data_IF_046222923613
#
_entry.id   IF_046222923613
#
_cell.length_a   1.000
_cell.length_b   1.000
_cell.length_c   1.000
_cell.angle_alpha   90.00
_cell.angle_beta   90.00
_cell.angle_gamma   90.00
#
_symmetry.space_group_name_H-M   'P 1'
#
loop_
_entity.id
_entity.type
_entity.pdbx_description
1 polymer ?
#
# COMPACT_ATOMS: atom_id res chain seq x y z
N UNK A 1 16.57 -5.60 -6.51
CA UNK A 1 18.00 -5.32 -6.08
C UNK A 1 18.93 -4.55 -4.66
N UNK A 2 20.02 -5.09 -4.34
CA UNK A 2 20.60 -3.52 -3.56
C UNK A 2 21.34 -3.40 -4.57
N UNK A 3 21.78 -1.78 -4.52
CA UNK A 3 22.60 -1.18 -5.11
C UNK A 3 24.05 -1.61 -5.42
N UNK A 4 24.60 -2.48 -4.27
CA UNK A 4 25.49 -2.85 -3.98
C UNK A 4 25.74 -4.22 -5.68
N UNK A 5 24.28 -4.67 -5.77
CA UNK A 5 24.71 -5.47 -6.93
C UNK A 5 24.25 -5.23 -8.10
N UNK A 6 25.12 -4.10 -8.75
CA UNK A 6 25.08 -3.33 -9.82
C UNK A 6 24.28 -4.49 -11.10
N UNK A 7 24.47 -5.87 -11.80
CA UNK A 7 24.19 -6.69 -12.57
C UNK A 7 22.76 -6.95 -12.42
N UNK A 8 22.66 -7.03 -11.05
CA UNK A 8 21.29 -7.65 -10.68
C UNK A 8 20.31 -6.57 -10.87
N UNK A 9 20.73 -4.88 -10.55
CA UNK A 9 19.94 -3.80 -10.62
C UNK A 9 19.35 -3.72 -11.72
N UNK A 10 21.01 -3.76 -12.80
CA UNK A 10 20.57 -3.69 -14.57
C UNK A 10 19.53 -4.59 -15.22
N UNK A 11 19.29 -5.87 -15.13
CA UNK A 11 18.80 -6.87 -15.39
C UNK A 11 17.07 -6.30 -14.92
N UNK A 12 17.36 -6.12 -13.66
CA UNK A 12 15.87 -5.41 -13.28
C UNK A 12 15.56 -4.65 -13.95
N UNK A 13 15.74 -3.18 -14.39
CA UNK A 13 15.66 -2.27 -14.63
C UNK A 13 15.09 -2.79 -16.66
N UNK A 14 16.44 -3.56 -16.72
CA UNK A 14 15.74 -3.87 -18.89
C UNK A 14 14.51 -4.87 -18.78
N UNK A 15 14.20 -5.47 -17.44
CA UNK A 15 13.05 -6.17 -17.60
C UNK A 15 12.07 -5.96 -17.17
N UNK A 16 11.85 -4.76 -16.90
CA UNK A 16 10.48 -3.55 -16.25
C UNK A 16 9.86 -3.70 -17.11
N UNK A 17 10.09 -2.76 -18.33
CA UNK A 17 9.20 -2.53 -19.96
C UNK A 17 8.20 -3.46 -19.85
N UNK A 18 9.16 -4.52 -20.07
CA UNK A 18 8.40 -6.03 -20.66
C UNK A 18 7.42 -6.59 -19.08
N UNK A 19 7.44 -6.40 -18.30
CA UNK A 19 6.53 -6.58 -16.97
C UNK A 19 5.37 -5.78 -17.13
N UNK A 20 5.90 -4.16 -17.75
CA UNK A 20 4.47 -3.31 -17.06
C UNK A 20 3.87 -3.47 -19.01
N UNK A 21 4.17 -3.82 -19.50
CA UNK A 21 3.45 -4.35 -20.88
C UNK A 21 2.72 -5.64 -20.69
N UNK A 22 2.95 -6.51 -19.94
CA UNK A 22 1.93 -7.77 -19.82
C UNK A 22 1.38 -7.77 -18.46
N UNK A 23 1.41 -6.78 -17.87
CA UNK A 23 0.67 -6.52 -16.57
C UNK A 23 -0.33 -5.80 -16.71
N UNK A 24 -1.35 -6.02 -16.37
CA UNK A 24 -2.19 -4.87 -15.70
C UNK A 24 -2.18 -3.78 -14.38
N UNK A 25 -1.28 -4.40 -13.74
CA UNK A 25 -0.74 -3.63 -12.09
C UNK A 25 0.60 -4.48 -12.34
N UNK A 26 1.74 -3.59 -11.66
CA UNK A 26 3.04 -3.76 -11.42
C UNK A 26 3.48 -3.11 -10.37
N UNK A 27 3.68 -3.53 -9.31
CA UNK A 27 3.94 -3.18 -7.75
C UNK A 27 5.22 -3.14 -7.63
N UNK A 28 6.30 -2.35 -7.73
CA UNK A 28 7.76 -2.07 -7.25
C UNK A 28 8.09 -1.86 -6.08
N UNK A 29 8.84 -3.31 -5.08
CA UNK A 29 8.99 -3.15 -4.08
C UNK A 29 10.40 -3.16 -3.87
N UNK A 30 11.16 -1.96 -3.83
CA UNK A 30 12.79 -1.71 -2.85
C UNK A 30 12.84 -2.47 -1.81
N UNK A 31 14.28 -3.80 -2.11
CA UNK A 31 14.62 -3.96 -1.14
C UNK A 31 15.22 -3.15 -0.48
N UNK A 32 15.99 -2.48 -0.80
CA UNK A 32 16.61 -1.36 0.33
C UNK A 32 15.68 -0.80 0.96
N UNK A 33 14.74 -0.04 1.32
CA UNK A 33 13.69 0.17 1.45
C UNK A 33 13.43 -0.79 2.53
N UNK A 34 12.70 -2.45 1.72
CA UNK A 34 12.30 -3.11 2.67
C UNK A 34 13.42 -3.22 3.71
N UNK A 35 14.78 -3.72 3.39
CA UNK A 35 15.51 -3.61 4.75
C UNK A 35 15.72 -2.25 5.53
N UNK A 36 15.53 -1.15 5.11
CA UNK A 36 16.00 -0.19 6.29
C UNK A 36 14.45 0.49 6.85
N UNK A 37 13.17 -0.51 6.46
CA UNK A 37 12.33 -0.10 6.94
C UNK A 37 12.36 -1.46 8.56
N UNK A 38 12.59 -2.32 8.00
CA UNK A 38 12.87 -3.59 9.02
C UNK A 38 13.73 -3.20 10.02
N UNK A 39 14.89 -2.46 9.98
CA UNK A 39 15.73 -1.75 10.72
C UNK A 39 15.09 -1.30 11.64
N UNK A 40 14.54 -0.50 11.46
CA UNK A 40 13.67 0.37 11.81
C UNK A 40 12.49 -0.03 13.33
N UNK A 41 12.17 -0.83 13.09
CA UNK A 41 10.67 -1.75 12.97
C UNK A 41 11.78 -3.23 13.71
N UNK A 42 13.16 -3.14 13.99
CA UNK A 42 13.75 -4.24 14.97
C UNK A 42 13.11 -5.11 14.15
N UNK A 43 12.95 -5.57 13.09
CA UNK A 43 12.40 -6.66 12.44
C UNK A 43 13.72 -7.36 11.29
N UNK A 44 13.84 -8.98 11.71
CA UNK A 44 14.66 -9.63 10.55
C UNK A 44 14.38 -9.40 9.07
N UNK A 45 14.84 -8.50 8.36
CA UNK A 45 14.59 -8.51 6.76
C UNK A 45 14.64 -9.73 6.06
N UNK A 46 15.70 -10.60 6.81
CA UNK A 46 15.82 -11.79 6.12
C UNK A 46 14.84 -12.92 6.16
N UNK A 47 13.86 -12.70 7.25
CA UNK A 47 12.90 -12.98 7.72
C UNK A 47 11.76 -12.24 7.13
N UNK A 48 12.16 -11.48 6.59
CA UNK A 48 11.11 -9.88 5.99
C UNK A 48 10.41 -10.11 4.42
N UNK A 49 10.18 -11.61 4.42
CA UNK A 49 9.24 -12.57 3.69
C UNK A 49 7.72 -11.86 4.18
N UNK A 50 7.66 -11.87 5.81
CA UNK A 50 6.55 -11.34 6.26
C UNK A 50 6.17 -10.02 6.30
N UNK A 51 6.95 -9.29 5.84
CA UNK A 51 6.31 -8.10 4.99
C UNK A 51 5.25 -8.02 3.83
N UNK A 52 6.20 -9.28 2.75
CA UNK A 52 5.52 -9.41 1.51
C UNK A 52 4.18 -10.21 1.99
N UNK A 53 4.37 -11.17 2.84
CA UNK A 53 3.24 -12.29 3.09
C UNK A 53 2.43 -11.22 4.00
N UNK A 54 2.34 -9.84 4.72
CA UNK A 54 1.69 -8.88 5.41
C UNK A 54 0.87 -8.22 4.38
N UNK A 55 1.40 -7.64 3.44
CA UNK A 55 0.94 -7.09 2.00
C UNK A 55 0.21 -8.13 1.26
N UNK A 56 0.13 -9.42 0.93
CA UNK A 56 -0.37 -10.38 0.28
C UNK A 56 -1.60 -10.59 0.64
N UNK A 57 -1.74 -11.36 2.36
CA UNK A 57 -2.55 -11.73 3.12
C UNK A 57 -3.36 -10.07 3.46
N UNK A 58 -3.25 -9.52 3.83
CA UNK A 58 -4.12 -7.79 3.82
C UNK A 58 -4.89 -7.85 2.23
N UNK A 59 -4.48 -7.82 1.08
CA UNK A 59 -4.57 -7.99 -0.22
C UNK A 59 -5.76 -8.88 -0.28
N UNK A 60 -5.33 -10.37 -0.21
CA UNK A 60 -6.59 -11.36 -0.38
C UNK A 60 -6.92 -11.74 0.35
N UNK A 61 -6.89 -11.51 1.97
CA UNK A 61 -8.05 -11.35 2.43
C UNK A 61 -9.35 -10.57 2.23
N UNK A 62 -9.21 -9.46 1.68
CA UNK A 62 -10.10 -7.92 1.08
C UNK A 62 -10.98 -9.19 0.39
N UNK A 63 -10.23 -9.24 -0.85
CA UNK A 63 -11.08 -10.02 -1.74
C UNK A 63 -11.58 -11.68 -1.34
N UNK A 64 -11.15 -12.04 -0.28
CA UNK A 64 -12.07 -13.35 -0.22
C UNK A 64 -12.86 -13.41 1.04
N UNK A 65 -12.82 -12.34 1.87
CA UNK A 65 -13.07 -12.39 3.35
C UNK A 65 -14.53 -11.25 3.27
N UNK A 66 -15.89 -11.69 3.21
CA UNK A 66 -16.76 -10.72 3.44
C UNK A 66 -16.78 -9.90 4.63
N UNK A 67 -16.39 -8.57 4.50
CA UNK A 67 -16.54 -7.61 5.55
C UNK A 67 -17.82 -6.87 5.20
N UNK A 68 -17.45 -5.68 6.28
CA UNK A 68 -18.58 -4.72 6.90
C UNK A 68 -19.53 -4.16 5.50
N UNK A 69 -17.94 -3.37 5.22
CA UNK A 69 -18.36 -3.18 3.49
C UNK A 69 -17.70 -3.58 2.75
N UNK A 70 -17.74 -4.55 1.61
CA UNK A 70 -17.22 -5.26 0.27
C UNK A 70 -16.62 -4.46 -0.92
N UNK A 71 -15.97 -4.97 -0.99
CA UNK A 71 -14.99 -4.29 -2.05
C UNK A 71 -14.89 -5.82 -3.04
N UNK A 72 -15.05 -6.15 -4.08
CA UNK A 72 -14.93 -6.74 -5.24
C UNK A 72 -13.82 -6.91 -6.20
N UNK A 73 -13.50 -7.89 -6.91
CA UNK A 73 -12.35 -8.00 -7.59
C UNK A 73 -12.68 -7.18 -9.02
N UNK A 74 -13.56 -6.96 -9.03
CA UNK A 74 -14.47 -5.64 -10.15
C UNK A 74 -13.88 -4.14 -9.83
N UNK A 75 -14.26 -3.81 -8.44
CA UNK A 75 -13.69 -2.69 -7.79
C UNK A 75 -12.22 -2.62 -8.02
N UNK A 76 -12.08 -3.68 -7.23
CA UNK A 76 -10.33 -3.57 -7.56
C UNK A 76 -9.84 -3.72 -8.87
N UNK A 77 -10.26 -3.76 -9.74
CA UNK A 77 -9.41 -3.63 -11.01
C UNK A 77 -9.85 -2.51 -11.55
N UNK A 78 -11.00 -1.78 -11.40
CA UNK A 78 -11.37 -0.24 -11.46
C UNK A 78 -9.84 0.79 -11.16
N UNK A 79 -9.63 0.39 -10.24
CA UNK A 79 -8.38 1.01 -9.42
C UNK A 79 -7.18 0.79 -10.41
N UNK A 80 -6.65 -0.39 -10.26
CA UNK A 80 -5.54 -0.64 -11.08
C UNK A 80 -5.30 -1.04 -12.29
N UNK A 81 -6.21 -0.32 -13.18
CA UNK A 81 -6.45 -0.25 -14.44
C UNK A 81 -6.19 1.60 -14.80
N UNK A 82 -5.67 2.33 -14.13
CA UNK A 82 -5.37 3.57 -13.97
C UNK A 82 -3.78 3.23 -14.94
N UNK A 83 -3.65 3.78 -15.54
CA UNK A 83 -2.13 4.60 -16.27
C UNK A 83 -0.63 4.87 -15.42
N UNK A 84 0.32 3.82 -15.28
CA UNK A 84 1.29 4.63 -14.08
C UNK A 84 1.72 3.49 -13.45
N UNK A 85 2.36 3.90 -12.70
CA UNK A 85 3.25 2.86 -11.51
C UNK A 85 1.91 2.66 -10.41
N UNK A 86 2.34 1.38 -9.49
CA UNK A 86 1.12 1.12 -8.22
C UNK A 86 2.01 1.39 -7.18
N UNK A 87 1.38 1.55 -5.83
CA UNK A 87 1.97 1.13 -4.50
C UNK A 87 1.31 0.59 -3.77
N UNK A 88 1.74 -0.16 -2.71
CA UNK A 88 0.75 -0.42 -1.41
C UNK A 88 1.21 0.03 -0.12
N UNK A 89 0.75 0.36 0.68
CA UNK A 89 0.86 1.02 1.77
C UNK A 89 0.07 0.36 2.89
N UNK A 90 1.12 0.35 3.65
CA UNK A 90 0.44 -1.13 5.04
C UNK A 90 0.82 0.38 6.08
N UNK A 91 -0.31 0.44 7.36
CA UNK A 91 -0.25 1.08 8.57
C UNK A 91 -1.11 0.54 9.49
N UNK A 92 -0.63 0.21 10.64
CA UNK A 92 -1.36 -0.53 11.74
C UNK A 92 -0.75 0.47 13.32
N UNK A 93 -2.17 0.49 13.87
CA UNK A 93 -2.27 1.18 15.24
C UNK A 93 -3.22 1.02 16.20
N UNK A 94 -2.95 1.56 17.51
CA UNK A 94 -4.28 1.81 18.09
C UNK A 94 -4.98 2.35 17.75
N UNK A 95 -6.28 1.63 18.12
CA UNK A 95 -7.83 2.85 18.09
C UNK A 95 -7.53 3.93 18.84
N UNK A 96 -6.72 4.61 19.39
CA UNK A 96 -6.19 5.84 20.08
C UNK A 96 -5.58 7.00 19.33
N UNK A 97 -4.86 6.40 18.21
CA UNK A 97 -4.08 6.99 17.81
C UNK A 97 -4.04 6.59 15.93
N UNK A 98 -5.29 7.34 15.45
CA UNK A 98 -5.29 6.88 14.00
C UNK A 98 -4.67 7.97 13.12
N UNK A 99 -4.31 8.92 13.57
CA UNK A 99 -3.50 9.53 12.73
C UNK A 99 -2.00 9.13 12.42
N UNK A 100 -1.51 8.34 13.37
CA UNK A 100 -0.21 7.95 13.15
C UNK A 100 -0.08 6.25 12.46
N UNK A 101 -1.41 5.69 12.58
CA UNK A 101 -1.58 4.49 11.48
C UNK A 101 -1.38 5.23 10.14
N UNK A 102 -2.01 6.52 9.53
CA UNK A 102 -1.71 6.91 8.13
C UNK A 102 -0.56 7.24 8.22
N UNK A 103 0.04 8.08 8.73
CA UNK A 103 1.41 8.51 8.55
C UNK A 103 2.37 7.12 8.80
N UNK A 104 1.96 6.14 9.46
CA UNK A 104 2.86 4.67 8.66
C UNK A 104 2.76 4.55 8.13
N UNK A 105 1.39 4.42 7.54
CA UNK A 105 1.05 3.72 6.51
C UNK A 105 2.05 4.62 5.40
N UNK A 106 2.18 5.88 4.86
CA UNK A 106 2.61 6.46 4.17
C UNK A 106 4.17 7.01 4.05
N UNK A 107 5.04 6.26 5.62
CA UNK A 107 6.20 6.19 5.62
C UNK A 107 6.67 4.56 4.92
N UNK A 108 5.66 3.80 4.75
CA UNK A 108 5.91 2.51 4.07
C UNK A 108 5.61 1.86 2.61
N UNK A 109 5.68 3.61 1.88
CA UNK A 109 6.06 3.06 0.64
C UNK A 109 7.05 1.85 0.21
N UNK A 110 6.54 1.15 -0.34
CA UNK A 110 7.41 0.07 -0.87
C UNK A 110 8.86 0.64 -2.12
N UNK A 111 8.29 1.61 -2.66
CA UNK A 111 8.57 2.18 -3.52
C UNK A 111 9.04 4.12 -3.20
N UNK A 112 9.77 4.69 -4.04
CA UNK A 112 9.95 6.04 -4.04
C UNK A 112 8.71 6.77 -4.67
N UNK A 113 7.47 6.80 -4.54
CA UNK A 113 6.53 6.99 -5.33
C UNK A 113 5.79 8.00 -4.83
N UNK A 114 5.57 9.02 -4.66
CA UNK A 114 4.76 10.08 -4.32
C UNK A 114 3.01 9.67 -4.39
N UNK A 115 2.17 9.76 -3.59
CA UNK A 115 1.03 9.29 -3.67
C UNK A 115 0.32 10.42 -3.90
N UNK A 116 0.48 11.87 -3.71
CA UNK A 116 -0.21 12.59 -4.47
C UNK A 116 0.25 12.63 -5.79
N UNK A 117 -1.26 12.89 -6.93
CA UNK A 117 -1.30 12.83 -8.45
C UNK A 117 -1.62 11.50 -8.43
N UNK A 118 -1.87 10.55 -7.77
CA UNK A 118 -3.14 9.06 -7.80
C UNK A 118 -4.22 9.08 -8.80
N UNK A 119 -4.27 8.39 -9.24
CA UNK A 119 -5.88 8.47 -10.00
C UNK A 119 -6.58 7.62 -9.21
N UNK A 120 -6.31 6.14 -9.17
CA UNK A 120 -7.19 5.31 -8.44
C UNK A 120 -6.12 4.88 -7.22
N UNK A 121 -7.12 4.72 -5.53
CA UNK A 121 -6.94 4.39 -4.59
C UNK A 121 -8.08 3.54 -4.11
N UNK A 122 -7.30 2.26 -3.72
CA UNK A 122 -8.18 1.11 -2.90
C UNK A 122 -7.55 1.40 -1.67
N UNK A 123 -8.92 1.73 -0.44
CA UNK A 123 -8.46 1.61 1.19
C UNK A 123 -9.15 0.64 1.75
N UNK A 124 -8.74 -1.01 1.83
CA UNK A 124 -8.68 -1.56 3.31
C UNK A 124 -8.90 -1.03 5.17
N UNK A 125 -9.84 -0.61 5.24
CA UNK A 125 -9.81 -1.06 6.78
C UNK A 125 -10.17 -2.14 7.72
N UNK A 126 -9.16 -2.56 8.41
CA UNK A 126 -9.36 -3.80 9.54
C UNK A 126 -9.88 -3.21 11.21
N UNK A 127 -10.53 -3.83 11.92
CA UNK A 127 -10.11 -3.20 12.77
C UNK A 127 -11.25 -4.47 14.02
N UNK A 128 -11.18 -4.20 15.48
CA UNK A 128 -12.07 -5.29 16.26
C UNK A 128 -13.37 -4.74 16.07
N UNK A 129 -14.28 -5.80 16.55
CA UNK A 129 -15.39 -5.67 16.50
C UNK A 129 -15.99 -4.08 17.46
N UNK A 130 -14.68 -3.56 18.18
CA UNK A 130 -14.73 -2.10 18.65
C UNK A 130 -14.29 -1.17 17.91
N UNK A 131 -14.30 -1.14 16.61
CA UNK A 131 -14.06 -0.53 15.69
C UNK A 131 -15.63 0.39 15.43
N UNK A 132 -15.47 1.50 15.12
CA UNK A 132 -16.66 2.50 15.17
C UNK A 132 -16.45 2.66 13.62
N UNK A 133 -18.14 3.70 13.52
CA UNK A 133 -17.86 4.05 12.02
C UNK A 133 -16.93 5.65 12.17
N UNK A 134 -17.09 6.36 13.21
CA UNK A 134 -15.93 7.45 12.78
C UNK A 134 -14.78 7.08 13.02
N UNK A 135 -13.91 5.88 13.39
CA UNK A 135 -12.68 5.06 13.35
C UNK A 135 -12.39 5.27 11.78
N UNK A 136 -13.14 4.35 11.46
CA UNK A 136 -13.14 4.07 9.50
C UNK A 136 -13.61 5.34 8.77
N UNK A 137 -13.92 6.50 9.44
CA UNK A 137 -14.62 7.81 8.69
C UNK A 137 -12.84 8.59 8.84
N UNK A 138 -12.19 8.58 10.18
CA UNK A 138 -11.12 9.75 10.51
C UNK A 138 -10.24 9.00 9.91
N UNK A 139 -9.58 7.32 9.64
CA UNK A 139 -8.64 7.23 8.45
C UNK A 139 -8.74 7.51 7.20
N UNK A 140 -9.86 7.41 6.92
CA UNK A 140 -10.20 7.49 5.44
C UNK A 140 -9.87 8.71 4.75
N UNK A 141 -10.25 9.91 5.84
CA UNK A 141 -10.70 11.28 5.38
C UNK A 141 -9.02 12.16 5.54
N UNK A 142 -8.32 11.04 6.60
CA UNK A 142 -6.74 11.75 6.57
C UNK A 142 -5.94 11.28 5.39
N UNK A 143 -6.36 9.97 5.11
CA UNK A 143 -5.88 8.78 3.30
C UNK A 143 -6.29 10.38 2.48
N UNK A 144 -7.74 10.16 2.26
CA UNK A 144 -8.24 11.14 1.04
C UNK A 144 -7.38 12.52 0.87
N UNK A 145 -7.23 12.96 2.21
CA UNK A 145 -6.66 14.49 2.03
C UNK A 145 -5.29 14.92 1.45
N UNK A 146 -4.82 13.75 1.35
CA UNK A 146 -3.27 13.28 0.96
C UNK A 146 -3.11 12.69 -0.55
N UNK A 147 -4.61 12.83 -0.91
CA UNK A 147 -4.88 12.51 -2.68
C UNK A 147 -5.80 13.79 -3.22
N UNK A 148 -4.99 13.41 -4.46
CA UNK A 148 -5.51 14.54 -5.98
C UNK A 148 -7.20 14.58 -5.52
N UNK A 149 -7.73 15.90 -5.92
CA UNK A 149 -9.21 15.68 -5.67
C UNK A 149 -10.18 15.12 -7.00
N UNK A 150 -9.01 14.49 -7.64
CA UNK A 150 -9.77 14.02 -9.00
C UNK A 150 -9.50 12.36 -8.97
N UNK A 151 -8.68 12.15 -7.56
CA UNK A 151 -8.64 10.19 -7.55
C UNK A 151 -9.78 9.43 -7.53
N UNK A 152 -10.26 8.57 -7.94
CA UNK A 152 -11.45 7.46 -7.53
C UNK A 152 -10.48 7.10 -6.35
N UNK A 153 -11.74 6.75 -5.31
CA UNK A 153 -11.25 5.96 -3.96
C UNK A 153 -12.25 5.14 -3.81
N UNK A 154 -12.23 3.88 -3.25
CA UNK A 154 -12.78 2.46 -3.00
C UNK A 154 -12.42 2.58 -1.38
N UNK A 155 -13.45 2.19 -0.67
CA UNK A 155 -12.93 2.05 0.48
C UNK A 155 -14.17 0.95 1.28
N UNK A 156 -12.91 -0.42 1.41
CA UNK A 156 -13.74 -1.48 2.48
C UNK A 156 -13.68 -1.22 3.93
N UNK A 157 -14.02 -2.46 4.31
CA UNK A 157 -14.69 -2.16 5.92
C UNK A 157 -14.37 -3.52 6.56
N UNK A 158 -13.54 -4.20 7.44
CA UNK A 158 -13.53 -5.55 7.99
C UNK A 158 -13.33 -5.57 9.48
N UNK A 159 -14.07 -6.14 10.26
CA UNK A 159 -13.74 -6.96 11.33
C UNK A 159 -13.19 -8.05 11.58
N UNK A 160 -12.52 -8.41 12.80
CA UNK A 160 -11.77 -9.31 13.11
C UNK A 160 -11.57 -8.74 14.53
N UNK A 161 -12.03 -10.12 15.34
CA UNK A 161 -11.61 -10.29 16.63
C UNK A 161 -10.21 -10.52 16.98
N UNK A 162 -9.19 -10.81 16.30
CA UNK A 162 -8.02 -10.97 16.78
C UNK A 162 -7.43 -9.27 16.54
N UNK A 163 -8.59 -8.41 16.18
CA UNK A 163 -7.86 -6.41 15.85
C UNK A 163 -8.83 -5.88 17.07
N UNK A 164 -9.13 -6.50 17.72
CA UNK A 164 -9.75 -5.27 19.41
C UNK A 164 -8.40 -4.54 19.38
N UNK A 165 -9.20 -3.66 19.93
CA UNK A 165 -8.45 -1.94 20.25
C UNK A 165 -7.25 -1.59 18.59
N UNK A 166 -7.01 -2.59 18.25
CA UNK A 166 -6.06 -2.14 16.81
C UNK A 166 -7.15 -1.42 15.53
N UNK A 167 -6.53 -1.50 14.51
CA UNK A 167 -7.13 -1.13 13.58
C UNK A 167 -5.53 -1.23 12.28
N UNK A 168 -5.54 -1.70 11.19
CA UNK A 168 -4.71 -1.78 10.16
C UNK A 168 -5.70 -1.38 8.87
N UNK A 169 -4.66 -0.56 8.28
CA UNK A 169 -4.81 -0.21 6.58
C UNK A 169 -4.00 -0.80 6.20
N UNK A 170 -5.02 -1.31 4.75
CA UNK A 170 -3.55 -1.48 2.99
C UNK A 170 -4.31 -0.92 2.99
N UNK A 171 -3.81 0.27 1.88
CA UNK A 171 -4.53 0.94 1.09
C UNK A 171 -3.43 0.93 -1.19
N UNK A 172 -4.09 0.01 -1.74
CA UNK A 172 -3.50 -0.30 -3.15
C UNK A 172 -3.74 1.60 -4.14
N UNK A 173 -2.81 1.92 -4.39
CA UNK A 173 -2.42 3.32 -4.90
C UNK A 173 -1.54 3.38 -6.32
N UNK A 174 -2.72 3.64 -7.07
CA UNK A 174 -2.54 3.39 -8.96
C UNK A 174 -2.22 4.81 -9.77
N UNK A 175 -1.90 4.80 -10.64
CA UNK A 175 -1.64 5.70 -11.73
C UNK A 175 -1.18 6.99 -11.42
N UNK A 176 0.09 6.61 -10.68
CA UNK A 176 1.06 7.30 -9.70
C UNK A 176 2.06 7.86 -11.16
N UNK A 177 2.38 9.33 -10.90
CA UNK A 177 3.52 9.19 -12.10
C UNK A 177 5.31 8.66 -11.51
N UNK A 178 6.05 7.91 -12.24
CA UNK A 178 6.94 7.51 -12.19
C UNK A 178 8.57 9.23 -11.88
N UNK A 179 8.70 9.38 -10.83
CA UNK A 179 9.56 10.38 -10.30
C UNK A 179 10.77 10.41 -11.78
N UNK A 180 10.51 11.13 -12.57
CA UNK A 180 11.71 11.20 -13.31
C UNK A 180 12.78 11.60 -12.73
N UNK A 181 14.19 11.25 -12.36
CA UNK A 181 14.92 10.90 -11.66
C UNK A 181 15.96 12.35 -12.23
N UNK A 182 15.19 13.54 -11.80
CA UNK A 182 16.24 14.78 -11.48
C UNK A 182 18.07 14.74 -11.03
N UNK A 183 18.21 13.45 -11.49
CA UNK A 183 19.69 13.48 -11.81
C UNK A 183 20.71 14.43 -12.53
N UNK A 184 20.46 15.54 -12.59
CA UNK A 184 21.36 16.44 -13.31
C UNK A 184 22.08 17.43 -12.40
N UNK A 185 23.46 17.41 -12.22
CA UNK A 185 23.78 18.20 -11.50
C UNK A 185 24.86 17.78 -10.65
#
# INVERSE_FOLDING_TARGET
>A
PFAEQPIRYQLAEESFPDLYENSNVCIKVSLERLSWQSKERKLDWKKGAGWIEELVEGLLSTLAKVGKINLDLMDFKTIVEHPGEATILVGSGDTNSLSEIVKTALQSPLSNLEVSGAKGCWIQVEGGPDMTIYHLNSVTEEFVSLLDSDCQVLLGARSSDEMIGRIRVVAVVSGLRTSSNRLIG
#
